data_IF_357004431560
#
_entry.id   IF_357004431560
#
_cell.length_a   1.000
_cell.length_b   1.000
_cell.length_c   1.000
_cell.angle_alpha   90.00
_cell.angle_beta   90.00
_cell.angle_gamma   90.00
#
_symmetry.space_group_name_H-M   'P 1'
#
loop_
_entity.id
_entity.type
_entity.pdbx_description
1 polymer ?
#
# COMPACT_ATOMS: atom_id res chain seq x y z
N UNK A 1 4.26 25.85 -9.93
CA UNK A 1 4.84 25.80 -8.12
C UNK A 1 3.76 25.52 -7.30
N UNK A 2 3.13 24.00 -7.53
CA UNK A 2 2.34 23.54 -6.43
C UNK A 2 2.99 22.78 -5.12
N UNK A 3 2.35 23.66 -4.29
CA UNK A 3 3.60 23.29 -3.13
C UNK A 3 2.86 21.92 -2.55
N UNK A 4 3.56 21.14 -2.70
CA UNK A 4 3.46 19.33 -1.99
C UNK A 4 3.43 19.64 -0.54
N UNK A 5 2.13 19.96 0.44
CA UNK A 5 1.84 20.00 1.43
C UNK A 5 2.25 18.32 2.29
N UNK A 6 3.36 18.65 2.92
CA UNK A 6 4.26 17.17 3.58
C UNK A 6 2.61 16.84 4.60
N UNK A 7 1.79 16.21 3.96
CA UNK A 7 0.35 15.72 3.79
C UNK A 7 0.35 14.68 5.17
N UNK A 8 -0.39 14.63 6.29
CA UNK A 8 -0.33 13.36 6.95
C UNK A 8 -1.09 12.18 5.93
N UNK A 9 -0.25 11.48 5.08
CA UNK A 9 -0.40 10.35 5.46
C UNK A 9 -0.55 9.36 6.17
N UNK A 10 -1.10 7.94 5.94
CA UNK A 10 -1.33 6.68 6.56
C UNK A 10 -0.85 5.80 6.28
N UNK A 11 0.19 5.17 6.91
CA UNK A 11 0.63 4.23 6.80
C UNK A 11 -0.02 2.66 6.27
N UNK A 12 -0.07 2.43 4.96
CA UNK A 12 -0.45 0.50 5.07
C UNK A 12 0.22 -0.60 5.32
N UNK A 13 1.65 0.01 4.88
CA UNK A 13 2.45 -1.21 5.06
C UNK A 13 4.04 -0.80 5.97
N UNK A 14 4.59 -1.13 6.90
CA UNK A 14 5.68 -0.65 6.89
C UNK A 14 6.54 -1.90 7.57
N UNK A 15 8.02 -2.16 6.44
CA UNK A 15 8.61 -2.99 6.98
C UNK A 15 9.67 -2.45 7.03
N UNK A 16 10.70 -2.68 7.99
CA UNK A 16 11.73 -1.98 8.47
C UNK A 16 13.17 -3.15 8.99
N UNK A 17 14.14 -2.80 8.67
CA UNK A 17 15.16 -3.92 9.58
C UNK A 17 16.34 -2.75 10.39
N UNK A 18 16.02 -1.44 9.87
CA UNK A 18 17.02 -0.54 10.06
C UNK A 18 18.16 -0.25 8.95
N UNK A 19 18.84 -0.76 8.20
CA UNK A 19 18.85 -0.39 6.74
C UNK A 19 18.24 -0.27 5.84
N UNK A 20 17.36 -1.73 5.78
CA UNK A 20 16.17 -1.64 4.67
C UNK A 20 15.07 -1.44 4.90
N UNK A 21 14.09 -0.30 4.05
CA UNK A 21 13.00 -0.12 4.39
C UNK A 21 11.69 -0.27 3.74
N UNK A 22 10.64 -0.82 2.99
CA UNK A 22 9.75 -0.52 2.21
C UNK A 22 8.54 -0.21 3.13
N UNK A 23 7.55 0.90 2.16
CA UNK A 23 6.31 1.00 2.97
C UNK A 23 5.55 1.75 1.70
N UNK A 24 4.42 1.40 2.28
CA UNK A 24 3.31 2.06 1.17
C UNK A 24 2.25 2.77 2.40
N UNK A 25 2.20 4.32 1.68
CA UNK A 25 1.63 5.46 2.24
C UNK A 25 0.74 5.95 1.86
N UNK A 26 -0.98 5.39 2.12
CA UNK A 26 -2.29 6.19 1.26
C UNK A 26 -1.57 7.98 1.96
N UNK A 27 -2.23 8.40 0.79
CA UNK A 27 -1.81 10.31 1.11
C UNK A 27 -3.48 10.41 0.94
N UNK A 28 -4.65 10.21 0.93
CA UNK A 28 -6.13 9.98 0.57
C UNK A 28 -6.66 9.86 -0.39
N UNK A 29 -8.14 10.35 -0.32
CA UNK A 29 -8.84 9.91 -1.69
C UNK A 29 -8.31 11.05 -2.51
N UNK A 30 -8.32 10.06 -4.47
CA UNK A 30 -8.28 11.16 -5.17
C UNK A 30 -9.45 12.09 -6.14
N UNK A 31 -9.03 12.90 -6.11
CA UNK A 31 -10.17 14.01 -6.91
C UNK A 31 -11.42 13.58 -6.11
N UNK A 32 -12.31 13.85 -5.12
CA UNK A 32 -13.58 13.65 -4.34
C UNK A 32 -14.79 14.55 -5.85
N UNK A 33 -14.36 15.10 -6.52
CA UNK A 33 -15.31 15.75 -7.20
C UNK A 33 -15.87 15.36 -8.54
N UNK A 34 -14.51 14.10 -8.88
CA UNK A 34 -15.55 12.96 -9.75
C UNK A 34 -15.95 11.57 -9.81
N UNK A 35 -17.15 11.72 -9.92
CA UNK A 35 -18.10 10.40 -10.22
C UNK A 35 -17.55 9.34 -10.34
N UNK A 36 -16.99 8.71 -10.71
CA UNK A 36 -16.03 7.22 -11.22
C UNK A 36 -14.36 7.56 -11.19
N UNK A 37 -14.24 8.25 -9.56
CA UNK A 37 -12.43 7.91 -9.02
C UNK A 37 -13.14 8.07 -7.35
N UNK A 38 -14.25 8.30 -6.90
CA UNK A 38 -14.38 8.63 -5.46
C UNK A 38 -13.55 7.94 -4.43
N UNK A 39 -13.77 6.13 -5.19
CA UNK A 39 -13.00 5.39 -4.37
C UNK A 39 -11.77 5.04 -4.79
N UNK A 40 -11.35 5.93 -5.53
CA UNK A 40 -9.74 5.39 -5.56
C UNK A 40 -8.64 6.44 -4.71
N UNK A 41 -7.70 5.78 -3.78
CA UNK A 41 -6.61 6.30 -3.12
C UNK A 41 -5.57 7.09 -3.94
N UNK A 42 -5.18 7.81 -3.57
CA UNK A 42 -3.57 7.88 -3.59
C UNK A 42 -2.58 7.66 -2.45
N UNK A 43 -1.76 6.29 -3.75
CA UNK A 43 -0.76 6.51 -2.43
C UNK A 43 0.52 6.18 -3.03
N UNK A 44 1.41 5.68 -2.20
CA UNK A 44 3.02 5.73 -3.17
C UNK A 44 3.76 4.44 -1.99
N UNK A 45 4.38 4.30 -2.50
CA UNK A 45 5.08 2.92 -2.16
C UNK A 45 6.70 3.71 -2.20
N UNK A 46 7.34 3.55 -0.58
CA UNK A 46 8.95 3.97 -0.43
C UNK A 46 9.24 3.09 -0.28
N UNK A 47 10.86 2.64 -1.17
CA UNK A 47 11.64 1.86 -1.00
C UNK A 47 13.17 2.50 -0.76
N UNK A 48 13.94 2.30 0.90
CA UNK A 48 15.26 3.12 0.99
C UNK A 48 15.97 1.73 1.20
N UNK A 49 17.11 2.30 1.21
CA UNK A 49 18.41 1.68 1.55
C UNK A 49 19.86 2.45 2.04
N UNK A 50 20.63 1.82 2.22
CA UNK A 50 21.87 2.51 2.31
C UNK A 50 22.14 3.04 0.58
N UNK A 51 21.80 1.86 -0.37
CA UNK A 51 22.28 1.92 -1.57
C UNK A 51 21.28 2.62 -2.77
N UNK A 52 20.17 2.44 -2.38
CA UNK A 52 18.41 2.60 -3.45
C UNK A 52 17.29 3.29 -2.94
N UNK A 53 16.94 4.30 -3.02
CA UNK A 53 16.35 5.00 -2.88
C UNK A 53 14.93 5.33 -3.97
N UNK A 54 13.53 4.76 -3.79
CA UNK A 54 12.37 4.72 -4.49
C UNK A 54 11.19 5.47 -4.24
N UNK A 55 10.57 5.96 -4.77
CA UNK A 55 8.91 6.66 -4.83
C UNK A 55 8.26 7.15 -5.41
N UNK A 56 7.72 5.27 -6.05
CA UNK A 56 6.98 5.47 -7.02
C UNK A 56 5.58 6.01 -6.59
N UNK A 57 4.44 6.80 -6.98
CA UNK A 57 3.04 6.86 -6.76
C UNK A 57 2.71 5.81 -6.89
N UNK A 58 1.74 5.57 -6.71
CA UNK A 58 0.23 4.15 -6.79
C UNK A 58 -1.30 5.04 -6.96
N UNK A 59 -1.87 4.07 -7.22
CA UNK A 59 -3.52 4.00 -6.84
C UNK A 59 -3.96 2.81 -6.23
N UNK A 60 -4.45 3.35 -5.37
CA UNK A 60 -5.58 1.80 -4.24
C UNK A 60 -6.58 1.96 -4.38
N UNK A 61 -7.68 1.09 -4.74
CA UNK A 61 -8.78 0.74 -4.36
C UNK A 61 -9.51 0.04 -2.87
N UNK A 62 -10.60 0.23 -3.14
CA UNK A 62 -11.25 -0.46 -1.37
C UNK A 62 -11.03 -2.04 -1.83
N UNK A 63 -10.89 -2.67 -3.08
CA UNK A 63 -10.61 -4.17 -3.14
C UNK A 63 -8.63 -4.32 -2.57
N UNK A 64 -8.18 -3.49 -2.95
CA UNK A 64 -6.80 -3.49 -2.73
C UNK A 64 -6.17 -3.61 -1.51
N UNK A 65 -7.23 -3.12 -0.36
CA UNK A 65 -7.15 -3.17 0.83
C UNK A 65 -7.37 -4.49 1.63
N UNK A 66 -8.42 -4.91 0.77
CA UNK A 66 -8.95 -6.33 1.52
C UNK A 66 -7.88 -7.78 0.76
N UNK A 67 -7.73 -7.23 -0.67
CA UNK A 67 -6.51 -8.30 -1.06
C UNK A 67 -5.37 -8.34 -0.36
N UNK A 68 -4.82 -6.96 0.55
CA UNK A 68 -3.91 -6.97 1.64
C UNK A 68 -4.59 -7.69 2.80
N UNK A 69 -5.87 -7.55 2.83
CA UNK A 69 -6.07 -8.02 4.46
C UNK A 69 -6.12 -9.60 3.85
N UNK A 70 -6.36 -10.22 3.18
CA UNK A 70 -5.87 -11.88 2.62
C UNK A 70 -4.96 -12.50 2.32
N UNK A 71 -3.91 -11.34 2.01
CA UNK A 71 -2.31 -11.58 1.31
C UNK A 71 -1.49 -12.05 2.90
N UNK A 72 -2.72 -10.94 4.00
CA UNK A 72 -1.98 -11.24 5.29
C UNK A 72 -1.91 -12.42 6.05
N UNK A 73 -3.36 -13.06 5.59
CA UNK A 73 -3.87 -14.06 6.17
C UNK A 73 -2.75 -15.62 5.77
N UNK A 74 -2.40 -15.41 4.81
CA UNK A 74 -1.75 -15.94 3.26
C UNK A 74 -0.05 -16.14 4.43
N UNK A 75 0.16 -15.02 4.65
CA UNK A 75 1.62 -15.08 5.37
C UNK A 75 1.57 -15.33 6.29
N UNK A 76 0.78 -14.95 7.79
CA UNK A 76 0.66 -15.42 8.51
C UNK A 76 0.34 -17.01 8.75
N UNK A 77 -0.15 -18.03 7.35
CA UNK A 77 0.24 -19.14 7.05
C UNK A 77 1.23 -19.95 6.79
N UNK A 78 2.13 -18.60 6.71
CA UNK A 78 3.89 -18.97 6.19
C UNK A 78 3.77 -19.16 4.33
N UNK A 79 2.82 -18.84 3.87
CA UNK A 79 2.20 -18.55 2.21
C UNK A 79 3.13 -17.09 1.87
N UNK A 80 3.93 -17.63 0.45
CA UNK A 80 4.24 -16.48 0.27
C UNK A 80 2.76 -15.04 -0.34
N UNK A 81 2.82 -14.23 -0.88
CA UNK A 81 1.99 -13.72 -1.82
C UNK A 81 2.46 -12.62 -2.63
N UNK A 82 1.55 -12.54 -3.51
CA UNK A 82 1.78 -11.44 -4.59
C UNK A 82 0.21 -10.79 -4.67
N UNK A 83 0.70 -8.98 -3.78
CA UNK A 83 -0.55 -8.00 -3.57
C UNK A 83 -0.25 -7.16 -5.13
N UNK A 84 -1.34 -6.99 -5.70
CA UNK A 84 -1.54 -6.38 -7.02
C UNK A 84 -0.98 -6.77 -8.46
N UNK A 85 -1.34 -8.02 -8.31
CA UNK A 85 -1.18 -8.81 -9.18
C UNK A 85 -2.31 -8.66 -10.25
N UNK A 86 -3.13 -7.68 -10.49
CA UNK A 86 -3.72 -6.97 -11.49
C UNK A 86 -2.82 -6.39 -12.79
N UNK A 87 -2.29 -5.97 -13.08
CA UNK A 87 -1.27 -5.74 -13.82
C UNK A 87 -0.92 -4.16 -13.39
N UNK A 88 -1.14 -3.81 -12.66
CA UNK A 88 -0.94 -2.33 -12.14
C UNK A 88 0.36 -2.10 -11.37
N UNK A 89 1.40 -1.57 -11.75
CA UNK A 89 2.85 -1.15 -11.12
C UNK A 89 2.66 -0.17 -9.47
N UNK A 90 3.21 -0.20 -8.68
CA UNK A 90 4.29 -1.65 -8.40
C UNK A 90 3.25 -2.62 -7.77
N UNK A 91 3.87 -3.97 -8.37
CA UNK A 91 3.72 -5.09 -7.85
C UNK A 91 4.90 -5.20 -7.07
N UNK A 92 3.84 -6.63 -5.65
CA UNK A 92 4.78 -6.50 -4.06
C UNK A 92 4.43 -7.67 -3.91
N UNK A 93 5.68 -8.36 -4.05
CA UNK A 93 5.97 -10.03 -3.15
C UNK A 93 6.49 -10.02 -2.06
N UNK A 94 5.77 -10.50 -1.14
CA UNK A 94 6.65 -10.51 0.26
C UNK A 94 6.54 -12.15 0.42
N UNK A 95 7.26 -12.90 0.23
CA UNK A 95 7.73 -14.21 0.88
C UNK A 95 8.38 -14.02 2.72
N UNK A 96 7.22 -14.42 3.51
CA UNK A 96 7.41 -14.72 4.91
C UNK A 96 9.30 -15.64 5.02
N UNK A 97 9.09 -15.69 4.66
CA UNK A 97 10.94 -17.25 4.61
C UNK A 97 11.45 -17.22 3.48
N UNK A 98 12.49 -16.66 3.16
CA UNK A 98 13.29 -16.68 2.12
C UNK A 98 14.60 -17.81 2.42
N UNK A 99 14.83 -18.87 1.78
CA UNK A 99 15.67 -19.50 2.27
C UNK A 99 17.61 -19.32 2.21
N UNK A 100 17.46 -18.93 1.22
CA UNK A 100 18.70 -18.44 0.53
C UNK A 100 19.26 -16.75 1.98
N UNK A 101 18.68 -16.06 2.20
CA UNK A 101 18.89 -14.93 3.09
C UNK A 101 18.16 -15.17 4.46
N UNK A 102 17.79 -16.13 4.46
CA UNK A 102 17.19 -17.01 6.16
C UNK A 102 16.42 -16.11 6.46
N UNK A 103 15.74 -14.61 5.80
CA UNK A 103 15.20 -13.21 6.34
C UNK A 103 13.48 -13.64 5.48
N UNK A 104 12.70 -12.55 5.98
CA UNK A 104 11.59 -12.22 4.94
C UNK A 104 12.04 -11.70 4.29
N UNK A 105 11.26 -11.75 2.36
CA UNK A 105 11.93 -10.69 1.32
C UNK A 105 11.02 -10.33 0.89
N UNK A 106 11.26 -9.12 0.46
CA UNK A 106 10.32 -8.11 -0.44
C UNK A 106 10.33 -8.12 -1.38
N UNK A 107 10.01 -8.07 -2.88
CA UNK A 107 10.01 -7.68 -4.60
C UNK A 107 8.84 -6.69 -4.24
N UNK A 108 9.90 -5.54 -5.30
CA UNK A 108 9.11 -4.69 -5.55
C UNK A 108 9.34 -4.45 -7.02
N UNK A 109 8.16 -4.75 -8.01
CA UNK A 109 8.33 -4.55 -9.21
C UNK A 109 7.83 -3.00 -9.91
N UNK A 110 7.94 -2.73 -10.39
CA UNK A 110 7.24 -1.36 -11.25
C UNK A 110 8.08 -1.42 -12.57
N UNK A 111 7.29 -2.32 -13.59
CA UNK A 111 7.55 -3.06 -14.58
C UNK A 111 6.60 -1.93 -15.76
N UNK A 112 5.82 -1.37 -15.59
CA UNK A 112 4.92 -0.63 -16.46
C UNK A 112 5.55 0.61 -16.19
N UNK A 113 6.64 1.58 -15.42
CA UNK A 113 6.68 3.09 -15.49
C UNK A 113 7.99 2.65 -15.39
N UNK A 114 8.80 2.29 -14.44
CA UNK A 114 10.53 2.71 -14.37
C UNK A 114 11.11 1.52 -15.13
N UNK A 115 10.39 0.35 -15.07
CA UNK A 115 11.32 -1.04 -15.24
C UNK A 115 12.37 -1.61 -14.20
N UNK A 116 11.99 -1.25 -12.99
CA UNK A 116 13.05 -1.41 -12.12
C UNK A 116 12.44 -2.22 -11.19
N UNK A 117 13.04 -2.97 -10.68
CA UNK A 117 12.76 -4.38 -9.67
C UNK A 117 13.96 -4.00 -8.27
N UNK A 118 13.27 -4.36 -7.88
CA UNK A 118 13.93 -4.38 -6.03
C UNK A 118 13.36 -5.44 -5.15
N UNK A 119 15.07 -5.75 -4.76
CA UNK A 119 14.97 -6.92 -3.98
C UNK A 119 15.12 -6.66 -2.69
N UNK A 120 14.87 -6.97 -1.75
CA UNK A 120 15.20 -6.74 0.12
C UNK A 120 15.07 -7.95 1.03
N UNK A 121 16.56 -8.50 0.90
CA UNK A 121 16.24 -9.35 2.27
C UNK A 121 15.82 -8.59 3.14
N UNK A 122 14.62 -8.90 4.51
CA UNK A 122 15.01 -7.89 5.57
C UNK A 122 14.49 -8.45 7.10
N UNK A 123 15.04 -8.20 8.04
CA UNK A 123 15.47 -9.00 9.54
C UNK A 123 13.89 -8.21 9.64
N UNK A 124 13.19 -8.92 9.97
CA UNK A 124 11.85 -8.33 10.73
C UNK A 124 11.57 -9.11 12.07
N UNK A 125 11.32 -8.02 13.13
CA UNK A 125 10.78 -8.65 14.68
C UNK A 125 9.69 -9.80 14.83
N UNK A 126 10.14 -10.43 14.91
CA UNK A 126 8.25 -11.48 15.34
C UNK A 126 7.14 -10.62 15.50
N UNK A 127 5.93 -10.92 15.09
CA UNK A 127 4.61 -10.28 14.69
C UNK A 127 4.68 -9.33 14.12
N UNK A 128 5.68 -9.12 13.11
CA UNK A 128 5.83 -7.68 12.02
C UNK A 128 3.69 -8.32 11.09
N UNK A 129 3.96 -9.66 10.98
CA UNK A 129 2.51 -9.62 10.12
C UNK A 129 1.36 -8.65 11.47
N UNK A 130 1.47 -8.46 12.44
CA UNK A 130 0.05 -8.26 13.47
C UNK A 130 0.43 -6.53 13.10
N UNK A 131 1.61 -6.24 13.20
CA UNK A 131 1.87 -4.87 12.95
C UNK A 131 1.41 -4.16 11.60
N UNK A 132 1.32 -5.36 10.79
CA UNK A 132 0.44 -4.66 9.27
C UNK A 132 -0.57 -4.90 9.03
N UNK A 133 -1.70 -5.76 10.50
CA UNK A 133 -2.90 -5.63 10.23
C UNK A 133 -3.24 -4.70 11.43
N UNK A 134 -2.41 -3.91 12.18
CA UNK A 134 -2.95 -2.58 12.68
C UNK A 134 -2.89 -1.66 11.83
N UNK A 135 -1.88 -1.33 10.82
CA UNK A 135 -2.02 -0.46 9.94
C UNK A 135 -2.97 -0.53 9.12
N UNK A 136 -3.25 -1.90 8.82
CA UNK A 136 -4.46 -2.15 7.85
C UNK A 136 -5.56 -1.57 8.90
N UNK A 137 -5.56 -1.76 9.38
CA UNK A 137 -6.90 -1.37 10.44
C UNK A 137 -6.70 -0.04 10.96
N UNK A 138 -5.77 0.81 11.30
CA UNK A 138 -5.75 2.54 11.01
C UNK A 138 -6.25 2.98 9.63
N UNK A 139 -5.79 2.51 8.68
CA UNK A 139 -5.92 2.71 7.23
C UNK A 139 -7.54 3.03 7.00
N UNK A 140 -8.23 2.10 7.34
CA UNK A 140 -9.75 1.43 7.62
C UNK A 140 -10.58 2.33 8.69
N UNK A 141 -10.42 2.84 9.41
CA UNK A 141 -10.61 4.05 10.34
C UNK A 141 -10.18 5.30 9.79
N UNK A 142 -9.60 5.55 9.20
CA UNK A 142 -9.03 7.07 8.63
C UNK A 142 -9.73 7.18 7.19
N UNK A 143 -9.64 6.00 6.43
CA UNK A 143 -10.61 6.24 5.21
C UNK A 143 -11.94 7.12 5.30
N UNK A 144 -12.20 8.14 4.59
CA UNK A 144 -13.40 8.77 4.96
C UNK A 144 -14.54 8.13 5.04
N UNK A 145 -15.36 8.02 6.14
CA UNK A 145 -16.59 7.50 6.61
C UNK A 145 -17.67 7.61 5.67
N UNK A 146 -17.25 8.90 4.96
CA UNK A 146 -18.52 10.08 4.13
C UNK A 146 -18.84 9.94 3.51
N UNK A 147 -19.13 8.53 2.87
CA UNK A 147 -20.34 7.81 1.84
C UNK A 147 -20.38 7.21 2.70
N UNK A 148 -21.71 7.15 4.35
CA UNK A 148 -22.64 6.46 4.23
C UNK A 148 -23.95 7.37 3.18
N UNK A 149 -24.17 6.37 1.60
CA UNK A 149 -25.02 6.05 0.60
C UNK A 149 -26.30 7.44 1.47
N UNK A 150 -26.13 8.81 1.38
CA UNK A 150 -27.26 9.40 1.40
C UNK A 150 -28.44 9.08 0.88
N UNK A 151 -28.84 8.90 -0.54
CA UNK A 151 -29.51 7.89 -1.39
C UNK A 151 -28.68 7.60 -2.32
N UNK A 152 -29.07 6.58 -3.00
CA UNK A 152 -28.88 6.40 -5.03
C UNK A 152 -29.88 6.90 -5.39
N UNK A 153 -29.80 8.46 -6.04
CA UNK A 153 -30.05 9.23 -7.05
C UNK A 153 -30.56 10.43 -6.86
N UNK A 154 -30.79 11.09 -5.92
CA UNK A 154 -31.23 12.52 -5.85
C UNK A 154 -29.73 13.76 -5.73
N UNK A 155 -29.63 13.92 -7.48
CA UNK A 155 -28.60 15.60 -7.18
C UNK A 155 -29.74 16.61 -7.29
N UNK A 156 -29.94 17.29 -6.15
CA UNK A 156 -31.09 19.13 -6.29
C UNK A 156 -29.79 19.68 -6.51
N UNK A 157 -29.45 20.59 -7.25
CA UNK A 157 -29.11 21.65 -7.91
C UNK A 157 -29.94 22.94 -7.30
N UNK A 158 -29.87 24.09 -6.30
CA UNK A 158 -30.51 24.75 -6.02
C UNK A 158 -29.46 26.13 -6.97
N UNK A 159 -30.74 27.08 -8.10
CA UNK A 159 -30.19 27.99 -8.12
C UNK A 159 -29.73 29.32 -7.61
#
# INVERSE_FOLDING_TARGET
>A
MIGHGRGCGVELISLSDGDNSFRVRVLGRRSPSVPHLHDQLDAEVIVTSSFVGGRPAMSLFPSDLEEWSRALDLLAAGKDICWRDDGHSPEIKIQPYNEEHETVAVHVEDLGSSCVSVFLPMSLEEGWIDEQRKLLGQVLQELPREVLESSPGVYEWRR
#
